data_IF_032631942611
#
_entry.id   IF_032631942611
#
_cell.length_a   1.000
_cell.length_b   1.000
_cell.length_c   1.000
_cell.angle_alpha   90.00
_cell.angle_beta   90.00
_cell.angle_gamma   90.00
#
_symmetry.space_group_name_H-M   'P 1'
#
loop_
_entity.id
_entity.type
_entity.pdbx_description
1 polymer ?
#
# COMPACT_ATOMS: atom_id res chain seq x y z
N UNK A 1 34.69 0.03 18.86
CA UNK A 1 32.82 -0.07 18.71
C UNK A 1 32.74 0.05 17.08
N UNK A 2 33.64 0.69 16.57
CA UNK A 2 35.08 -0.35 15.67
C UNK A 2 34.92 -1.43 15.97
N UNK A 3 34.08 -1.79 14.88
CA UNK A 3 33.46 -3.20 14.60
C UNK A 3 32.25 -3.16 14.84
N UNK A 4 31.10 -3.08 13.91
CA UNK A 4 30.20 -3.25 13.56
C UNK A 4 30.00 -5.09 12.83
N UNK A 5 30.76 -5.46 14.06
CA UNK A 5 31.18 -7.04 13.83
C UNK A 5 29.74 -7.90 14.20
N UNK A 6 28.49 -7.14 14.44
CA UNK A 6 27.17 -7.87 14.72
C UNK A 6 26.87 -8.53 13.70
N UNK A 7 27.21 -7.77 12.39
CA UNK A 7 26.76 -8.00 11.29
C UNK A 7 27.03 -9.88 11.13
N UNK A 8 28.26 -10.34 11.71
CA UNK A 8 28.79 -11.29 12.23
C UNK A 8 27.78 -12.43 13.06
N UNK A 9 27.24 -11.76 14.21
CA UNK A 9 26.55 -12.57 14.95
C UNK A 9 25.08 -13.11 13.91
N UNK A 10 24.59 -12.07 13.41
CA UNK A 10 22.94 -12.66 13.12
C UNK A 10 23.09 -13.52 11.45
N UNK A 11 24.65 -13.44 10.65
CA UNK A 11 24.79 -14.50 9.75
C UNK A 11 24.54 -16.28 10.39
N UNK A 12 24.60 -15.96 11.48
CA UNK A 12 24.64 -17.15 12.67
C UNK A 12 23.08 -17.86 12.39
N UNK A 13 22.10 -17.14 11.86
CA UNK A 13 20.47 -17.74 11.87
C UNK A 13 20.31 -17.97 10.41
N UNK A 14 20.92 -17.63 9.31
CA UNK A 14 20.47 -18.24 8.31
C UNK A 14 20.65 -19.50 7.72
N UNK A 15 19.21 -20.15 8.27
CA UNK A 15 18.95 -21.30 8.44
C UNK A 15 18.94 -22.42 9.38
N UNK A 16 18.32 -22.36 10.05
CA UNK A 16 17.77 -23.66 11.33
C UNK A 16 17.21 -24.63 10.22
N UNK A 17 17.97 -25.74 9.75
CA UNK A 17 17.58 -26.59 9.29
C UNK A 17 18.51 -27.99 9.45
N UNK A 18 20.12 -27.44 9.53
CA UNK A 18 21.05 -28.78 9.02
C UNK A 18 22.39 -28.59 10.48
N UNK A 19 21.85 -29.49 11.12
CA UNK A 19 23.31 -29.92 12.26
C UNK A 19 24.52 -29.43 11.42
N UNK A 20 24.87 -28.08 12.40
CA UNK A 20 26.31 -27.73 12.23
C UNK A 20 26.93 -27.57 13.47
N UNK A 21 28.21 -28.87 14.23
CA UNK A 21 28.68 -28.74 14.89
C UNK A 21 29.92 -27.57 15.02
N UNK A 22 29.28 -25.89 15.13
CA UNK A 22 29.81 -25.24 15.77
C UNK A 22 30.81 -25.11 16.85
N UNK A 23 32.24 -24.89 16.58
CA UNK A 23 33.30 -25.09 17.69
C UNK A 23 32.90 -23.30 18.40
N UNK A 24 33.06 -23.83 19.83
CA UNK A 24 32.46 -22.61 20.21
C UNK A 24 34.22 -21.37 20.64
N UNK A 25 33.53 -20.08 20.40
CA UNK A 25 35.10 -18.80 20.28
C UNK A 25 35.41 -19.15 21.86
N UNK A 26 36.53 -19.61 22.02
CA UNK A 26 37.67 -18.86 23.01
C UNK A 26 37.92 -17.69 23.38
N UNK A 27 38.13 -17.09 24.38
CA UNK A 27 38.70 -15.74 24.79
C UNK A 27 40.11 -15.71 24.17
N UNK A 28 40.24 -14.38 22.82
CA UNK A 28 41.39 -14.16 22.52
C UNK A 28 41.78 -14.74 21.19
N UNK A 29 40.63 -15.66 20.71
CA UNK A 29 40.85 -16.34 19.21
C UNK A 29 41.03 -14.50 18.23
N UNK A 30 42.20 -14.80 17.62
CA UNK A 30 42.49 -14.14 16.64
C UNK A 30 41.17 -13.90 15.45
N UNK A 31 40.34 -12.97 15.02
CA UNK A 31 38.92 -13.01 14.44
C UNK A 31 39.07 -13.03 13.24
N UNK A 32 40.67 -12.76 12.80
CA UNK A 32 40.94 -12.49 10.95
C UNK A 32 40.85 -13.87 10.85
N UNK A 33 41.65 -14.24 11.21
CA UNK A 33 42.15 -16.22 11.09
C UNK A 33 40.26 -17.56 10.92
N UNK A 34 40.07 -16.65 12.01
CA UNK A 34 38.54 -17.33 12.35
C UNK A 34 37.69 -17.17 11.33
N UNK A 35 37.50 -15.80 10.96
CA UNK A 35 36.63 -15.35 10.11
C UNK A 35 37.08 -16.19 8.30
N UNK A 36 38.29 -16.32 7.72
CA UNK A 36 39.01 -16.81 6.48
C UNK A 36 38.31 -18.60 7.15
N UNK A 37 38.51 -19.40 8.15
CA UNK A 37 38.37 -20.49 8.55
C UNK A 37 36.69 -20.83 8.32
N UNK A 38 35.95 -19.85 8.58
CA UNK A 38 35.03 -19.68 8.38
C UNK A 38 34.28 -19.68 6.91
N UNK A 39 34.91 -18.81 6.21
CA UNK A 39 34.54 -18.62 4.65
C UNK A 39 34.78 -19.79 4.28
N UNK A 40 36.30 -20.32 4.42
CA UNK A 40 36.10 -21.95 3.57
C UNK A 40 35.49 -23.05 3.73
N UNK A 41 34.84 -23.08 4.81
CA UNK A 41 33.57 -23.82 5.35
C UNK A 41 32.61 -23.96 4.49
N UNK A 42 31.86 -22.25 4.50
CA UNK A 42 30.26 -21.87 4.03
C UNK A 42 30.80 -22.25 2.38
N UNK A 43 31.82 -21.95 1.57
CA UNK A 43 32.01 -22.14 0.32
C UNK A 43 32.49 -23.54 -0.07
N UNK A 44 32.30 -24.28 0.48
CA UNK A 44 32.57 -26.08 0.68
C UNK A 44 30.96 -26.44 0.53
N UNK A 45 30.46 -25.60 1.25
CA UNK A 45 28.87 -26.44 1.85
C UNK A 45 27.89 -25.76 0.33
N UNK A 46 27.76 -24.72 0.16
CA UNK A 46 27.27 -24.24 -0.79
C UNK A 46 26.88 -24.44 -1.98
N UNK A 47 27.76 -25.43 -2.36
CA UNK A 47 28.02 -26.28 -3.84
C UNK A 47 26.22 -27.31 -4.03
N UNK A 48 25.30 -27.18 -3.22
CA UNK A 48 24.48 -28.41 -3.05
C UNK A 48 22.96 -27.55 -2.72
N UNK A 49 22.38 -26.53 -2.61
CA UNK A 49 21.32 -26.43 -2.17
C UNK A 49 20.31 -24.84 -2.21
N UNK A 50 19.76 -24.80 -3.43
CA UNK A 50 18.94 -23.75 -4.03
C UNK A 50 17.44 -23.39 -3.22
N UNK A 51 17.78 -22.79 -1.39
CA UNK A 51 17.10 -22.31 -0.76
C UNK A 51 17.04 -21.05 -0.82
N UNK A 52 16.11 -20.38 -1.26
CA UNK A 52 15.47 -18.94 -1.78
C UNK A 52 16.48 -18.05 -1.05
N UNK A 53 17.26 -17.22 -1.47
CA UNK A 53 17.89 -16.03 -1.11
C UNK A 53 17.59 -15.05 -0.85
N UNK A 54 15.89 -15.18 -1.47
CA UNK A 54 15.04 -13.62 -1.62
C UNK A 54 13.83 -14.12 0.02
N UNK A 55 13.79 -15.18 0.81
CA UNK A 55 13.37 -15.41 1.83
C UNK A 55 14.18 -15.18 2.71
N UNK A 56 15.68 -14.95 3.11
CA UNK A 56 16.37 -14.97 3.79
C UNK A 56 16.89 -13.40 3.57
N UNK A 57 16.84 -12.76 2.65
CA UNK A 57 16.86 -11.11 2.54
C UNK A 57 15.97 -10.76 3.19
N UNK A 58 14.55 -10.94 2.70
CA UNK A 58 13.70 -10.77 3.22
C UNK A 58 13.67 -10.40 5.02
N UNK A 59 13.70 -11.44 5.61
CA UNK A 59 13.51 -12.20 6.91
C UNK A 59 14.73 -11.39 7.23
N UNK A 60 15.88 -10.98 6.93
CA UNK A 60 17.31 -9.97 7.33
C UNK A 60 16.44 -8.46 7.44
N UNK A 61 16.14 -7.96 6.65
CA UNK A 61 15.30 -6.85 5.96
C UNK A 61 14.65 -6.19 7.47
N UNK A 62 13.43 -6.73 7.86
CA UNK A 62 12.61 -7.38 9.05
C UNK A 62 13.12 -6.84 10.51
N UNK A 63 14.72 -7.45 10.68
CA UNK A 63 15.46 -7.86 11.50
C UNK A 63 15.77 -6.37 12.07
N UNK A 64 16.50 -5.91 10.48
CA UNK A 64 17.90 -4.68 10.61
C UNK A 64 16.46 -3.17 11.09
N UNK A 65 14.88 -3.29 10.34
CA UNK A 65 14.48 -2.78 11.01
C UNK A 65 13.95 -2.50 12.37
N UNK A 66 13.90 -3.87 13.13
CA UNK A 66 13.71 -4.25 14.48
C UNK A 66 14.93 -2.91 15.26
N UNK A 67 15.97 -3.37 14.84
CA UNK A 67 17.35 -2.84 15.24
C UNK A 67 17.47 -1.42 14.93
N UNK A 68 17.30 -0.92 14.41
CA UNK A 68 17.12 1.01 13.73
C UNK A 68 15.43 1.36 13.34
N UNK A 69 14.54 1.10 14.70
CA UNK A 69 13.31 1.40 14.05
C UNK A 69 12.89 3.45 13.41
N UNK A 70 13.90 3.88 13.65
CA UNK A 70 14.08 5.19 13.12
C UNK A 70 14.57 5.11 12.24
N UNK A 71 15.27 4.31 11.21
CA UNK A 71 16.04 4.12 9.49
C UNK A 71 16.45 5.31 10.08
N UNK A 72 17.66 5.66 10.90
CA UNK A 72 18.90 7.07 10.61
C UNK A 72 20.69 5.92 10.37
N UNK A 73 20.25 5.44 9.25
CA UNK A 73 20.83 5.05 8.38
C UNK A 73 22.50 5.52 7.49
N UNK A 74 23.82 5.61 8.25
CA UNK A 74 24.75 6.83 8.05
C UNK A 74 25.17 6.53 6.15
N UNK A 75 25.68 7.43 5.42
CA UNK A 75 25.81 7.48 4.23
C UNK A 75 26.88 6.21 4.16
N UNK A 76 27.93 6.19 4.75
CA UNK A 76 28.81 5.02 5.08
C UNK A 76 28.32 3.64 4.72
N UNK A 77 27.17 3.48 6.11
CA UNK A 77 26.38 2.35 6.02
C UNK A 77 25.66 1.93 4.58
N UNK A 78 24.75 2.87 4.04
CA UNK A 78 24.48 2.39 2.58
C UNK A 78 25.27 2.38 2.27
N UNK A 79 26.09 3.07 1.67
CA UNK A 79 27.13 2.76 0.48
C UNK A 79 27.53 1.33 0.42
N UNK A 80 28.13 0.67 1.85
CA UNK A 80 28.69 -0.62 2.08
C UNK A 80 27.41 -1.49 1.80
N UNK A 81 26.62 -1.19 2.93
CA UNK A 81 25.59 -2.74 2.04
C UNK A 81 25.04 -2.66 0.55
N UNK A 82 24.66 -0.99 -0.45
CA UNK A 82 25.11 -1.22 -1.51
C UNK A 82 25.85 -2.57 -2.44
N UNK A 83 27.46 -2.03 -1.84
CA UNK A 83 28.23 -3.25 -2.37
C UNK A 83 28.20 -4.56 -2.21
N UNK A 84 27.91 -4.97 -0.66
CA UNK A 84 27.69 -5.60 -0.57
C UNK A 84 25.99 -6.81 -1.19
N UNK A 85 25.26 -6.41 -1.47
CA UNK A 85 23.62 -6.15 -2.05
C UNK A 85 23.97 -6.43 -3.60
N UNK A 86 24.73 -5.25 -4.29
CA UNK A 86 25.72 -5.66 -6.12
C UNK A 86 26.14 -7.14 -5.49
N UNK A 87 27.20 -7.19 -5.11
CA UNK A 87 28.09 -8.37 -4.81
C UNK A 87 27.47 -9.93 -5.09
N UNK A 88 26.06 -9.93 -4.11
CA UNK A 88 25.09 -11.42 -3.58
C UNK A 88 24.33 -11.40 -4.79
N UNK A 89 23.82 -9.81 -5.54
CA UNK A 89 23.04 -10.16 -6.67
C UNK A 89 23.90 -10.56 -8.34
N UNK A 90 24.92 -10.22 -8.27
CA UNK A 90 25.91 -10.55 -9.04
C UNK A 90 26.73 -11.94 -9.30
N UNK A 91 26.93 -12.65 -7.85
CA UNK A 91 27.19 -13.93 -7.38
C UNK A 91 25.67 -14.93 -7.76
N UNK A 92 24.47 -14.74 -7.52
CA UNK A 92 23.39 -15.25 -7.53
C UNK A 92 23.11 -15.74 -9.04
N UNK A 93 23.50 -14.30 -9.99
CA UNK A 93 23.24 -14.40 -11.62
C UNK A 93 24.27 -15.50 -11.85
N UNK A 94 25.28 -15.46 -11.77
CA UNK A 94 26.26 -15.93 -12.18
C UNK A 94 26.24 -17.29 -11.62
N UNK A 95 25.85 -17.89 -10.61
CA UNK A 95 25.30 -19.28 -10.10
C UNK A 95 24.28 -19.65 -10.39
N UNK A 96 23.61 -19.19 -11.51
CA UNK A 96 22.11 -19.64 -12.20
C UNK A 96 21.04 -19.73 -10.74
N UNK A 97 21.11 -19.39 -10.14
CA UNK A 97 20.01 -19.30 -8.28
C UNK A 97 19.34 -18.71 -9.14
N UNK A 98 19.13 -17.11 -9.69
CA UNK A 98 17.77 -16.37 -10.15
C UNK A 98 17.32 -16.01 -10.97
N UNK A 99 16.63 -16.73 -12.14
CA UNK A 99 15.91 -17.06 -13.19
C UNK A 99 16.67 -16.02 -14.18
N UNK A 100 17.05 -14.90 -13.97
CA UNK A 100 17.31 -13.51 -15.06
C UNK A 100 18.12 -12.50 -13.57
N UNK A 101 18.64 -11.43 -14.83
CA UNK A 101 19.67 -10.12 -14.18
C UNK A 101 18.66 -9.13 -14.10
N UNK A 102 17.05 -9.64 -14.74
CA UNK A 102 16.17 -8.57 -14.53
C UNK A 102 15.77 -9.23 -12.76
N UNK A 103 15.56 -10.13 -12.68
CA UNK A 103 14.66 -10.88 -11.30
C UNK A 103 15.88 -9.87 -10.28
N UNK A 104 17.17 -10.14 -9.95
CA UNK A 104 18.09 -9.50 -9.19
C UNK A 104 18.17 -8.44 -9.06
N UNK A 105 17.83 -7.55 -10.48
CA UNK A 105 17.61 -6.34 -10.20
C UNK A 105 16.64 -5.40 -9.56
N UNK A 106 15.67 -5.84 -9.89
CA UNK A 106 13.65 -6.17 -9.25
C UNK A 106 14.12 -6.37 -7.89
N UNK A 107 14.59 -7.28 -7.31
CA UNK A 107 15.25 -7.37 -5.69
C UNK A 107 16.02 -6.74 -5.22
N UNK A 108 17.06 -6.25 -5.56
CA UNK A 108 17.67 -4.93 -5.67
C UNK A 108 17.21 -3.88 -5.46
N UNK A 109 16.26 -3.17 -6.10
CA UNK A 109 15.49 -2.16 -6.43
C UNK A 109 14.48 -2.33 -4.62
N UNK A 110 14.03 -3.64 -4.75
CA UNK A 110 13.28 -3.72 -3.38
C UNK A 110 14.23 -3.78 -2.10
N UNK A 111 15.03 -4.41 -1.86
CA UNK A 111 16.35 -3.67 -0.62
C UNK A 111 16.50 -2.52 -0.66
N UNK A 112 17.09 -1.80 -1.53
CA UNK A 112 17.14 -0.34 -1.53
C UNK A 112 16.27 0.75 -1.52
N UNK A 113 15.03 0.38 -2.10
CA UNK A 113 13.92 0.94 -1.14
C UNK A 113 13.57 0.81 -0.10
N UNK A 114 13.72 -0.62 0.42
CA UNK A 114 13.74 -0.54 2.46
C UNK A 114 14.75 0.59 3.12
N UNK A 115 15.83 0.35 2.63
CA UNK A 115 17.32 0.65 3.09
C UNK A 115 17.04 2.32 3.23
N UNK A 116 16.88 2.67 2.33
CA UNK A 116 16.79 4.41 1.96
C UNK A 116 15.22 4.50 2.42
N UNK A 117 14.73 4.41 3.67
CA UNK A 117 13.26 4.89 3.56
C UNK A 117 13.54 6.19 3.84
N UNK A 118 12.80 7.06 3.07
CA UNK A 118 12.55 8.29 2.79
C UNK A 118 12.58 9.05 3.93
N UNK A 119 13.70 9.98 4.30
CA UNK A 119 13.70 10.70 5.39
C UNK A 119 13.30 12.17 4.68
N UNK A 120 11.44 11.80 4.80
CA UNK A 120 10.03 12.41 4.60
C UNK A 120 10.73 13.32 5.48
N UNK A 121 11.55 14.61 5.38
CA UNK A 121 12.57 15.31 6.51
C UNK A 121 11.31 16.27 7.28
N UNK A 122 10.78 15.96 8.32
CA UNK A 122 9.34 16.62 9.12
C UNK A 122 8.74 17.36 7.84
N UNK A 123 8.01 16.63 6.82
CA UNK A 123 7.51 18.09 6.26
C UNK A 123 6.23 18.02 6.47
N UNK A 124 6.25 19.41 7.12
CA UNK A 124 4.81 20.26 8.20
C UNK A 124 4.09 20.30 6.81
N UNK A 125 2.62 19.70 7.45
CA UNK A 125 1.25 20.19 6.74
C UNK A 125 0.75 21.28 7.25
N UNK A 126 0.12 22.46 6.80
CA UNK A 126 -0.88 23.38 7.23
C UNK A 126 -2.00 22.42 7.44
N UNK A 127 -2.69 21.10 7.80
CA UNK A 127 -2.97 20.72 8.19
C UNK A 127 -3.25 20.52 9.43
N UNK A 128 -4.13 21.02 10.42
CA UNK A 128 -4.33 20.58 11.35
C UNK A 128 -3.99 19.30 11.59
N UNK A 129 -3.42 18.98 11.75
CA UNK A 129 -3.49 17.08 12.30
C UNK A 129 -4.75 16.36 12.89
N UNK A 130 -5.60 16.31 12.03
CA UNK A 130 -6.68 16.26 13.12
C UNK A 130 -6.43 15.26 13.66
N UNK A 131 -6.04 14.75 14.95
CA UNK A 131 -6.74 13.78 15.92
C UNK A 131 -7.54 13.69 15.77
N UNK A 132 -8.00 12.44 15.04
CA UNK A 132 -9.34 11.77 14.84
C UNK A 132 -9.68 11.96 16.17
N UNK A 133 -11.12 12.41 16.31
CA UNK A 133 -12.36 12.62 17.46
C UNK A 133 -13.10 11.08 17.15
N UNK A 134 -13.19 10.34 17.79
CA UNK A 134 -13.97 8.78 17.13
C UNK A 134 -15.30 9.17 17.75
N UNK A 135 -16.60 8.69 16.59
CA UNK A 135 -17.74 9.23 17.45
C UNK A 135 -17.85 8.28 18.56
N UNK A 136 -18.45 9.19 19.65
CA UNK A 136 -18.20 8.48 21.48
C UNK A 136 -19.58 7.35 21.28
N UNK A 137 -19.01 6.07 21.23
CA UNK A 137 -19.57 4.89 21.35
C UNK A 137 -21.11 4.86 20.63
N UNK A 138 -20.92 5.38 19.48
CA UNK A 138 -21.89 4.85 18.41
C UNK A 138 -22.81 4.10 17.99
N UNK A 139 -23.45 3.85 16.72
CA UNK A 139 -23.69 2.87 16.27
C UNK A 139 -22.79 2.09 14.62
N UNK A 140 -22.31 0.55 15.35
CA UNK A 140 -21.54 0.10 14.55
C UNK A 140 -21.82 -0.16 13.11
N UNK A 141 -20.96 0.21 11.65
CA UNK A 141 -21.41 -0.63 10.21
C UNK A 141 -20.14 -0.90 10.01
N UNK A 142 -20.31 -1.51 9.02
CA UNK A 142 -19.12 -2.20 7.69
C UNK A 142 -19.74 -2.48 6.62
N UNK A 143 -18.44 -2.24 6.19
CA UNK A 143 -18.31 -2.05 4.77
C UNK A 143 -17.47 -3.17 4.08
N UNK A 144 -17.50 -3.71 3.05
CA UNK A 144 -16.58 -4.81 2.25
C UNK A 144 -16.70 -4.12 0.88
N UNK A 145 -15.74 -3.43 0.08
CA UNK A 145 -15.40 -2.87 -1.27
C UNK A 145 -14.41 -4.58 -2.01
N UNK A 146 -15.10 -4.64 -3.12
CA UNK A 146 -15.03 -5.49 -3.69
C UNK A 146 -13.72 -4.87 -4.99
N UNK A 147 -12.87 -5.13 -5.17
CA UNK A 147 -12.09 -4.60 -6.07
C UNK A 147 -11.82 -5.89 -7.31
N UNK A 148 -10.50 -5.71 -8.54
CA UNK A 148 -10.95 -6.56 -9.47
C UNK A 148 -10.17 -8.17 -8.78
N UNK A 149 -9.36 -8.05 -8.13
CA UNK A 149 -8.56 -9.25 -7.32
C UNK A 149 -8.49 -8.79 -5.91
N UNK A 150 -9.32 -8.13 -5.23
CA UNK A 150 -9.00 -8.43 -3.51
C UNK A 150 -10.35 -7.37 -3.03
N UNK A 151 -10.48 -7.12 -1.94
CA UNK A 151 -11.34 -6.86 -1.08
C UNK A 151 -10.52 -5.67 0.20
N UNK A 152 -11.28 -4.60 0.37
CA UNK A 152 -10.99 -4.29 1.48
C UNK A 152 -12.32 -3.90 2.30
N UNK A 153 -12.17 -4.13 3.57
CA UNK A 153 -12.90 -4.14 4.86
C UNK A 153 -12.65 -2.88 5.66
N UNK A 154 -13.82 -2.48 6.05
CA UNK A 154 -13.68 -1.44 7.24
C UNK A 154 -14.73 -1.79 8.32
N UNK A 155 -15.11 -1.41 9.40
CA UNK A 155 -15.61 -1.57 10.33
C UNK A 155 -15.55 0.17 11.18
N UNK A 156 -16.58 0.52 10.94
CA UNK A 156 -16.80 2.00 11.77
C UNK A 156 -17.54 1.99 12.96
N UNK A 157 -17.26 3.14 13.62
CA UNK A 157 -18.20 3.72 14.49
C UNK A 157 -18.94 4.88 14.00
N UNK A 158 -20.47 5.02 13.82
CA UNK A 158 -20.68 6.27 13.35
C UNK A 158 -21.53 7.41 14.08
N UNK A 159 -21.38 8.56 14.19
CA UNK A 159 -22.83 9.14 14.63
C UNK A 159 -24.27 9.17 14.29
N UNK A 160 -25.09 10.10 15.06
CA UNK A 160 -25.90 10.26 14.22
C UNK A 160 -26.06 11.53 13.27
N UNK A 161 -24.78 12.43 13.07
CA UNK A 161 -24.22 13.55 11.98
C UNK A 161 -23.65 12.62 11.02
N UNK A 162 -23.52 11.09 10.82
CA UNK A 162 -22.84 10.75 9.84
C UNK A 162 -21.44 11.05 10.03
N UNK A 163 -20.27 11.39 11.65
CA UNK A 163 -19.31 11.41 11.61
C UNK A 163 -19.08 10.14 12.08
N UNK A 164 -18.04 10.03 11.62
CA UNK A 164 -17.02 8.39 11.68
C UNK A 164 -15.83 8.14 11.94
N UNK A 165 -15.75 6.76 12.43
CA UNK A 165 -14.60 6.34 13.16
C UNK A 165 -14.05 5.11 12.90
N UNK A 166 -13.47 5.11 12.30
CA UNK A 166 -12.23 3.52 12.13
C UNK A 166 -11.98 2.49 13.34
N UNK A 167 -12.87 1.49 13.27
CA UNK A 167 -12.38 0.83 14.70
C UNK A 167 -11.39 -0.44 13.67
N UNK A 168 -12.18 -1.38 12.93
CA UNK A 168 -11.02 -2.29 12.21
C UNK A 168 -10.64 -2.09 10.66
N UNK A 169 -9.80 -2.79 10.50
CA UNK A 169 -9.51 -2.82 8.95
C UNK A 169 -9.38 -4.02 7.88
N UNK A 170 -9.50 -4.30 7.40
CA UNK A 170 -8.91 -5.51 6.13
C UNK A 170 -8.72 -4.87 5.31
N UNK A 171 -7.18 -4.68 4.86
CA UNK A 171 -7.10 -3.77 3.61
C UNK A 171 -6.11 -5.13 2.64
N UNK A 172 -6.74 -4.66 1.10
CA UNK A 172 -6.12 -5.61 0.35
C UNK A 172 -6.00 -6.88 0.30
N UNK A 173 -6.75 -7.75 1.32
CA UNK A 173 -7.19 -9.44 1.29
C UNK A 173 -7.58 -9.51 -0.49
N UNK A 174 -6.85 -10.25 -0.63
CA UNK A 174 -6.91 -11.44 -1.78
C UNK A 174 -8.31 -12.01 -1.93
N UNK A 175 -8.65 -12.21 -3.02
CA UNK A 175 -10.36 -12.82 -3.40
C UNK A 175 -9.99 -14.48 -3.17
N UNK A 176 -8.48 -14.51 -4.03
CA UNK A 176 -8.55 -16.06 -4.08
C UNK A 176 -9.31 -16.31 -5.31
N UNK A 177 -9.10 -15.79 -6.41
CA UNK A 177 -10.10 -15.41 -7.70
C UNK A 177 -9.34 -17.23 -8.39
N UNK A 178 -8.64 -16.82 -8.18
CA UNK A 178 -7.54 -18.26 -8.76
C UNK A 178 -7.70 -19.68 -7.93
N UNK A 179 -8.23 -19.56 -7.34
CA UNK A 179 -8.42 -21.00 -6.52
C UNK A 179 -10.06 -21.13 -6.70
N UNK A 180 -10.94 -20.21 -7.43
CA UNK A 180 -12.22 -20.29 -8.05
C UNK A 180 -13.37 -19.30 -7.26
N UNK A 181 -14.51 -19.14 -7.73
CA UNK A 181 -15.24 -18.55 -6.94
C UNK A 181 -15.78 -19.23 -5.81
N UNK A 182 -16.19 -20.39 -5.77
CA UNK A 182 -16.32 -20.75 -4.29
C UNK A 182 -15.75 -20.07 -3.14
N UNK A 183 -14.40 -20.14 -3.46
CA UNK A 183 -13.28 -20.08 -2.80
C UNK A 183 -13.40 -18.52 -2.20
N UNK A 184 -13.65 -17.79 -2.91
CA UNK A 184 -13.99 -16.08 -2.86
C UNK A 184 -14.79 -15.99 -1.91
N UNK A 185 -16.14 -16.16 -2.07
CA UNK A 185 -17.46 -16.71 -1.70
C UNK A 185 -17.06 -17.30 -0.09
N UNK A 186 -16.56 -17.79 0.00
CA UNK A 186 -16.61 -18.82 1.01
C UNK A 186 -15.18 -17.72 2.11
N UNK A 187 -14.57 -17.31 1.37
CA UNK A 187 -13.65 -16.27 2.30
C UNK A 187 -14.38 -15.01 2.92
N UNK A 188 -14.48 -14.12 1.77
CA UNK A 188 -16.19 -13.05 2.00
C UNK A 188 -17.25 -13.57 3.14
N UNK A 189 -17.45 -14.73 2.92
CA UNK A 189 -18.44 -14.91 4.39
C UNK A 189 -17.62 -15.27 5.24
N UNK A 190 -16.60 -15.70 5.78
CA UNK A 190 -15.86 -15.82 6.89
C UNK A 190 -14.90 -14.48 7.30
N UNK A 191 -15.44 -13.23 6.26
CA UNK A 191 -14.78 -11.88 6.70
C UNK A 191 -15.96 -11.24 7.10
N UNK A 192 -17.33 -11.64 6.54
CA UNK A 192 -18.53 -11.07 7.19
C UNK A 192 -18.82 -11.37 8.84
N UNK A 193 -18.66 -12.91 8.79
CA UNK A 193 -19.12 -13.52 9.59
C UNK A 193 -18.09 -13.16 11.37
N UNK A 194 -16.86 -12.65 10.81
CA UNK A 194 -15.90 -12.20 11.89
C UNK A 194 -16.09 -10.88 12.48
N UNK A 195 -16.89 -9.96 11.05
CA UNK A 195 -17.63 -8.50 11.56
C UNK A 195 -18.65 -9.05 12.09
N UNK A 196 -19.72 -9.80 12.20
CA UNK A 196 -20.42 -9.95 12.86
C UNK A 196 -20.55 -10.01 14.47
N UNK A 197 -19.42 -11.39 14.41
CA UNK A 197 -19.60 -12.00 15.69
C UNK A 197 -18.95 -11.29 16.44
N UNK A 198 -17.40 -10.82 15.90
CA UNK A 198 -15.91 -10.48 16.91
C UNK A 198 -16.37 -8.76 16.73
N UNK A 199 -16.51 -8.10 16.02
CA UNK A 199 -16.85 -6.48 16.01
C UNK A 199 -18.94 -6.13 16.43
N UNK A 200 -19.51 -7.19 16.59
CA UNK A 200 -20.21 -6.88 16.88
C UNK A 200 -21.53 -5.99 16.37
N UNK A 201 -21.22 -6.00 14.78
CA UNK A 201 -22.16 -5.34 13.40
C UNK A 201 -23.09 -6.33 12.97
N UNK A 202 -24.51 -5.82 13.48
CA UNK A 202 -25.62 -6.38 12.82
C UNK A 202 -25.68 -6.38 11.56
N UNK A 203 -25.92 -7.30 11.01
CA UNK A 203 -25.88 -8.10 9.92
C UNK A 203 -26.11 -6.81 8.36
N UNK A 204 -28.20 -6.24 9.19
CA UNK A 204 -28.55 -5.04 8.25
C UNK A 204 -27.53 -3.84 8.10
N UNK A 205 -26.46 -3.49 9.11
CA UNK A 205 -25.52 -2.45 8.96
C UNK A 205 -24.06 -2.68 8.14
N UNK A 206 -24.26 -4.09 7.49
CA UNK A 206 -22.85 -4.29 6.21
C UNK A 206 -23.56 -4.22 5.04
N UNK A 207 -22.51 -3.62 4.60
CA UNK A 207 -22.97 -3.32 2.93
C UNK A 207 -21.86 -4.12 1.96
N UNK A 208 -22.04 -4.56 0.85
CA UNK A 208 -20.91 -4.41 0.26
C UNK A 208 -21.22 -4.26 -1.30
N UNK A 209 -19.76 -3.29 -1.39
CA UNK A 209 -19.59 -2.62 -2.58
C UNK A 209 -18.90 -3.25 -3.76
N UNK A 210 -19.64 -3.52 -4.68
CA UNK A 210 -18.38 -3.26 -6.11
C UNK A 210 -18.31 -2.74 -6.96
N UNK A 211 -16.92 -2.04 -6.48
CA UNK A 211 -16.07 -0.97 -7.50
C UNK A 211 -16.77 -1.06 -8.64
N UNK A 212 -16.33 0.02 -9.63
CA UNK A 212 -16.90 0.46 -11.10
C UNK A 212 -15.64 0.14 -11.60
N UNK A 213 -14.45 0.22 -11.10
CA UNK A 213 -12.80 -1.01 -11.80
C UNK A 213 -12.69 -2.38 -12.10
N UNK A 214 -14.26 -3.22 -11.44
CA UNK A 214 -14.16 -4.66 -11.03
C UNK A 214 -15.18 -4.82 -12.14
N UNK A 215 -16.36 -4.18 -12.73
CA UNK A 215 -17.30 -4.58 -13.75
C UNK A 215 -16.48 -4.44 -14.98
N UNK A 216 -15.34 -3.36 -15.23
CA UNK A 216 -14.48 -3.12 -16.57
C UNK A 216 -13.29 -4.78 -16.77
N UNK A 217 -13.24 -4.94 -15.52
CA UNK A 217 -11.85 -6.04 -15.62
C UNK A 217 -12.55 -7.26 -15.86
N UNK A 218 -13.43 -7.89 -14.96
CA UNK A 218 -14.45 -9.27 -14.98
C UNK A 218 -15.42 -9.84 -14.78
N UNK A 219 -15.34 -10.86 -15.36
CA UNK A 219 -17.14 -11.64 -15.71
C UNK A 219 -17.14 -12.16 -14.64
N UNK A 220 -16.69 -12.68 -13.47
CA UNK A 220 -16.59 -13.04 -12.50
C UNK A 220 -17.56 -12.23 -11.19
N UNK A 221 -17.66 -11.18 -11.59
CA UNK A 221 -18.14 -10.21 -10.59
C UNK A 221 -19.64 -10.30 -10.33
N UNK A 222 -20.32 -10.77 -11.71
CA UNK A 222 -21.73 -11.18 -11.57
C UNK A 222 -21.95 -12.27 -11.01
N UNK A 223 -21.14 -13.17 -11.05
CA UNK A 223 -21.48 -14.51 -9.82
C UNK A 223 -21.14 -14.44 -8.45
N UNK A 224 -19.93 -13.17 -8.57
CA UNK A 224 -20.04 -13.01 -6.68
C UNK A 224 -21.22 -12.56 -6.14
N UNK A 225 -21.53 -11.29 -6.67
CA UNK A 225 -22.78 -10.32 -6.59
C UNK A 225 -24.16 -11.61 -6.48
N UNK A 226 -24.35 -12.46 -6.99
CA UNK A 226 -25.42 -13.18 -7.17
C UNK A 226 -24.87 -14.35 -5.95
N UNK A 227 -23.66 -14.58 -5.59
CA UNK A 227 -23.71 -15.55 -4.69
C UNK A 227 -23.84 -14.67 -3.05
N UNK A 228 -23.53 -13.77 -2.84
CA UNK A 228 -23.81 -12.63 -1.82
C UNK A 228 -24.66 -12.58 -1.83
N UNK A 229 -25.77 -12.00 -2.58
CA UNK A 229 -27.19 -11.24 -2.49
C UNK A 229 -28.54 -12.72 -2.22
N UNK A 230 -27.74 -14.02 -3.01
CA UNK A 230 -29.05 -15.48 -2.56
C UNK A 230 -28.33 -15.72 -0.88
N UNK A 231 -27.57 -15.03 -0.28
CA UNK A 231 -27.19 -15.10 1.11
C UNK A 231 -27.69 -14.10 2.02
N UNK A 232 -28.36 -13.32 1.48
CA UNK A 232 -29.02 -12.20 2.24
C UNK A 232 -28.28 -10.82 2.75
N UNK A 233 -26.68 -10.96 1.94
CA UNK A 233 -26.04 -9.80 1.66
C UNK A 233 -26.69 -8.65 1.00
N UNK A 234 -26.50 -7.64 1.42
CA UNK A 234 -27.02 -6.10 1.01
C UNK A 234 -25.61 -5.70 -0.37
N UNK A 235 -26.13 -6.05 -1.40
CA UNK A 235 -24.71 -5.68 -2.66
C UNK A 235 -25.34 -4.84 -3.26
N UNK A 236 -24.37 -3.60 -3.52
CA UNK A 236 -24.60 -2.28 -4.57
C UNK A 236 -22.86 -2.77 -5.58
N UNK A 237 -23.45 -2.04 -6.79
CA UNK A 237 -22.19 -1.22 -7.09
C UNK A 237 -22.70 -0.07 -7.58
N UNK A 238 -21.13 0.57 -7.24
CA UNK A 238 -21.34 2.02 -7.93
C UNK A 238 -20.36 2.12 -9.12
N UNK A 239 -20.74 3.21 -9.86
CA UNK A 239 -20.14 3.77 -10.92
C UNK A 239 -19.38 4.83 -10.14
N UNK A 240 -18.31 5.51 -11.21
CA UNK A 240 -17.25 6.19 -10.96
C UNK A 240 -17.32 7.16 -10.55
N UNK A 241 -18.29 8.00 -10.73
CA UNK A 241 -18.65 9.52 -10.51
C UNK A 241 -19.59 9.22 -9.01
N UNK A 242 -20.03 8.31 -8.84
CA UNK A 242 -20.78 8.16 -6.85
C UNK A 242 -19.70 7.42 -6.24
N UNK A 243 -18.80 6.87 -6.78
CA UNK A 243 -17.38 6.67 -5.62
C UNK A 243 -16.76 8.01 -5.74
N UNK A 244 -16.46 8.78 -6.98
CA UNK A 244 -15.95 10.08 -6.21
C UNK A 244 -16.47 10.76 -5.40
N UNK A 245 -18.09 10.65 -5.56
CA UNK A 245 -18.86 11.47 -5.24
C UNK A 245 -18.75 11.16 -2.79
N UNK A 246 -18.80 9.80 -2.93
CA UNK A 246 -18.85 9.04 -1.67
C UNK A 246 -17.80 9.49 -1.16
N UNK A 247 -16.14 9.05 -1.84
CA UNK A 247 -15.01 9.22 -1.49
C UNK A 247 -14.95 10.66 -1.37
N UNK A 248 -15.90 11.65 -2.20
CA UNK A 248 -14.88 13.39 -1.54
C UNK A 248 -15.82 13.42 0.23
N UNK A 249 -17.03 12.98 0.08
CA UNK A 249 -17.82 13.36 1.28
C UNK A 249 -17.15 12.67 2.83
N UNK A 250 -16.75 11.53 2.36
CA UNK A 250 -16.01 10.37 3.72
C UNK A 250 -14.92 11.19 3.97
N UNK A 251 -14.19 11.72 3.02
CA UNK A 251 -12.32 11.78 3.42
C UNK A 251 -12.38 13.51 3.15
N UNK A 252 -12.74 14.84 2.64
CA UNK A 252 -12.49 15.73 3.20
C UNK A 252 -13.03 16.37 4.03
N UNK A 253 -12.15 16.98 5.13
CA UNK A 253 -12.74 17.42 6.38
C UNK A 253 -13.59 18.77 5.84
N UNK A 254 -14.40 19.38 6.43
CA UNK A 254 -15.37 20.71 6.52
C UNK A 254 -14.45 21.68 6.13
N UNK A 255 -14.00 21.95 6.67
CA UNK A 255 -13.04 23.29 6.48
C UNK A 255 -11.88 23.24 5.05
N UNK A 256 -12.08 22.09 4.57
CA UNK A 256 -10.85 22.09 3.58
C UNK A 256 -11.77 21.60 2.04
N UNK A 257 -13.66 22.09 2.27
CA UNK A 257 -13.89 21.21 1.28
C UNK A 257 -14.09 22.78 -0.14
N UNK A 258 -13.74 23.93 0.49
CA UNK A 258 -13.52 25.20 -0.24
C UNK A 258 -12.14 24.99 -1.08
N UNK A 259 -11.48 24.39 -0.70
CA UNK A 259 -10.17 24.80 -1.22
C UNK A 259 -9.34 23.14 -1.57
N UNK A 260 -10.04 22.08 -1.54
CA UNK A 260 -9.04 21.10 -1.64
C UNK A 260 -10.15 19.93 -2.77
N UNK A 261 -9.10 19.14 -3.32
CA UNK A 261 -10.15 17.90 -4.24
C UNK A 261 -9.48 16.70 -3.59
N UNK A 262 -10.57 15.72 -3.72
CA UNK A 262 -10.08 14.37 -3.54
C UNK A 262 -9.64 13.58 -4.93
N UNK A 263 -8.79 12.85 -4.72
CA UNK A 263 -8.39 11.89 -5.33
C UNK A 263 -8.31 10.47 -5.29
N UNK A 264 -8.55 9.64 -5.95
CA UNK A 264 -8.51 8.12 -5.45
C UNK A 264 -8.18 7.18 -7.05
N UNK A 265 -6.82 7.16 -7.02
CA UNK A 265 -5.66 6.16 -7.66
C UNK A 265 -6.29 4.53 -7.45
N UNK A 266 -7.38 4.18 -8.47
CA UNK A 266 -7.57 2.91 -8.83
C UNK A 266 -7.21 2.12 -9.40
N UNK A 267 -7.22 0.63 -9.16
CA UNK A 267 -6.35 -0.07 -10.27
C UNK A 267 -7.59 -0.48 -11.72
N UNK A 268 -8.59 -0.31 -11.38
CA UNK A 268 -9.45 0.26 -12.77
C UNK A 268 -9.95 1.69 -13.80
N UNK A 269 -9.63 2.48 -13.19
CA UNK A 269 -9.65 3.93 -12.55
C UNK A 269 -9.54 4.76 -11.79
N UNK A 270 -9.15 5.69 -12.41
CA UNK A 270 -9.04 7.21 -11.34
C UNK A 270 -9.68 8.23 -10.99
N UNK A 271 -10.15 8.50 -9.88
CA UNK A 271 -11.43 9.40 -9.92
C UNK A 271 -10.93 10.66 -8.77
N UNK A 272 -11.53 11.44 -9.87
CA UNK A 272 -11.40 12.68 -8.88
C UNK A 272 -12.96 13.42 -8.56
N UNK A 273 -12.81 14.41 -7.24
CA UNK A 273 -14.12 15.10 -6.96
C UNK A 273 -13.65 16.66 -6.16
N UNK A 274 -14.63 17.43 -6.64
CA UNK A 274 -13.79 18.70 -5.84
C UNK A 274 -15.63 19.54 -5.80
N UNK A 275 -15.90 20.40 -5.07
CA UNK A 275 -16.94 21.53 -4.79
C UNK A 275 -16.95 22.29 -5.84
N UNK A 276 -17.51 23.05 -5.87
CA UNK A 276 -17.43 24.04 -7.10
C UNK A 276 -18.48 25.30 -6.47
N UNK A 277 -18.11 26.41 -6.92
CA UNK A 277 -18.45 27.73 -6.48
C UNK A 277 -20.24 27.41 -5.75
N UNK A 278 -21.20 26.44 -6.49
CA UNK A 278 -22.23 26.82 -5.66
C UNK A 278 -22.59 25.58 -4.86
N UNK A 279 -21.33 24.97 -4.30
CA UNK A 279 -21.70 24.16 -3.54
C UNK A 279 -21.61 22.39 -3.74
N UNK A 280 -21.67 22.17 -5.56
CA UNK A 280 -21.99 21.08 -5.76
C UNK A 280 -20.92 19.88 -6.06
N UNK A 281 -20.45 18.81 -5.83
CA UNK A 281 -19.70 17.96 -5.71
C UNK A 281 -19.34 17.81 -7.49
N UNK A 282 -18.89 18.13 -8.03
CA UNK A 282 -18.31 17.68 -9.14
C UNK A 282 -17.30 16.93 -9.52
N UNK A 283 -17.55 15.60 -10.63
CA UNK A 283 -16.79 14.92 -10.59
C UNK A 283 -15.90 14.18 -11.70
N UNK A 284 -15.09 13.93 -11.68
CA UNK A 284 -14.12 13.17 -13.33
C UNK A 284 -13.89 11.93 -12.91
N UNK A 285 -13.62 11.21 -14.27
CA UNK A 285 -13.09 9.65 -13.84
C UNK A 285 -11.97 9.62 -15.08
N UNK A 286 -10.81 9.07 -14.65
CA UNK A 286 -9.78 8.68 -15.70
C UNK A 286 -9.16 7.52 -15.81
N UNK A 287 -8.08 7.31 -16.16
CA UNK A 287 -7.61 5.55 -16.25
C UNK A 287 -7.03 5.65 -15.00
N UNK A 288 -6.87 3.61 -15.45
CA UNK A 288 -6.88 3.34 -13.51
C UNK A 288 -5.02 3.05 -13.81
N UNK A 289 -4.46 2.78 -12.68
CA UNK A 289 -3.05 1.94 -12.10
C UNK A 289 -2.76 1.12 -12.83
N UNK A 290 -3.88 -0.03 -13.81
CA UNK A 290 -3.32 -1.25 -14.60
C UNK A 290 -3.87 -0.73 -16.02
N UNK A 291 -3.92 -0.12 -16.23
CA UNK A 291 -4.01 0.49 -17.47
C UNK A 291 -3.37 -0.37 -18.91
N UNK A 292 -1.74 -0.67 -18.13
CA UNK A 292 -0.92 -1.94 -19.25
C UNK A 292 -1.49 -3.11 -19.60
N UNK A 293 -2.71 -3.77 -18.39
CA UNK A 293 -2.69 -4.80 -18.34
C UNK A 293 -3.67 -4.67 -19.62
N UNK A 294 -4.35 -4.08 -19.64
CA UNK A 294 -5.93 -3.33 -20.43
C UNK A 294 -5.18 -3.25 -22.34
N UNK A 295 -3.71 -3.30 -22.09
CA UNK A 295 -2.77 -3.05 -23.32
C UNK A 295 -2.81 -1.22 -23.60
N UNK A 296 -3.34 -0.52 -22.81
CA UNK A 296 -3.32 1.03 -22.77
C UNK A 296 -1.77 1.64 -22.89
N UNK A 297 -1.60 2.85 -23.58
CA UNK A 297 -0.48 3.09 -23.92
C UNK A 297 -0.28 4.46 -22.30
N UNK A 298 1.34 4.45 -21.59
CA UNK A 298 1.52 5.86 -20.96
C UNK A 298 0.72 7.16 -21.53
N UNK A 299 0.97 7.18 -22.62
CA UNK A 299 0.63 8.19 -23.09
C UNK A 299 -1.08 8.63 -23.41
N UNK A 300 -2.08 7.40 -23.59
CA UNK A 300 -3.54 7.25 -24.01
C UNK A 300 -3.81 7.68 -22.37
N UNK A 301 -3.04 7.23 -20.87
CA UNK A 301 -3.82 6.76 -20.07
C UNK A 301 -3.39 8.45 -19.57
N UNK A 302 -2.51 9.10 -19.72
CA UNK A 302 -2.21 10.31 -19.30
C UNK A 302 -3.07 11.23 -20.09
N UNK A 303 -3.44 10.99 -21.17
CA UNK A 303 -3.97 12.08 -22.00
C UNK A 303 -5.61 11.79 -21.29
N UNK A 304 -6.07 10.76 -20.81
CA UNK A 304 -7.82 10.81 -19.60
C UNK A 304 -7.82 12.00 -18.69
N UNK A 305 -6.89 13.06 -18.64
CA UNK A 305 -6.56 13.60 -17.57
C UNK A 305 -6.95 14.83 -18.69
N UNK A 306 -7.12 15.11 -19.72
CA UNK A 306 -6.38 15.99 -20.38
C UNK A 306 -7.60 17.25 -20.13
N UNK A 307 -9.15 16.87 -19.87
CA UNK A 307 -10.52 17.39 -19.61
C UNK A 307 -10.50 17.69 -18.44
N UNK A 308 -9.52 17.89 -17.25
CA UNK A 308 -9.90 18.26 -15.88
C UNK A 308 -9.45 19.50 -15.75
N UNK A 309 -10.70 20.01 -15.22
CA UNK A 309 -10.27 21.43 -14.86
C UNK A 309 -11.02 21.32 -13.39
N UNK A 310 -10.07 21.17 -12.97
CA UNK A 310 -10.28 21.83 -11.21
C UNK A 310 -9.90 23.29 -10.84
N UNK A 311 -10.77 24.11 -10.19
CA UNK A 311 -11.00 25.75 -10.00
C UNK A 311 -9.56 25.57 -9.44
N UNK A 312 -8.49 26.95 -9.86
CA UNK A 312 -7.19 27.05 -9.03
C UNK A 312 -8.20 27.40 -7.32
N UNK A 313 -9.06 28.07 -7.28
CA UNK A 313 -9.72 28.02 -5.65
C UNK A 313 -9.29 26.74 -4.59
N UNK A 314 -9.80 25.60 -5.41
CA UNK A 314 -9.88 24.18 -4.92
C UNK A 314 -8.81 23.33 -5.23
N UNK A 315 -7.29 23.96 -5.51
CA UNK A 315 -6.03 23.42 -5.94
C UNK A 315 -4.86 23.47 -4.60
N UNK A 316 -5.76 24.14 -3.09
CA UNK A 316 -4.44 24.09 -2.30
C UNK A 316 -4.30 23.06 -1.98
N UNK A 317 -5.09 21.69 -1.92
CA UNK A 317 -4.49 20.67 -1.20
C UNK A 317 -5.30 19.67 -1.97
N UNK A 318 -4.54 18.34 -2.55
CA UNK A 318 -5.01 17.35 -3.06
C UNK A 318 -5.44 15.98 -2.59
N UNK A 319 -5.62 15.60 -1.78
CA UNK A 319 -6.15 14.25 -0.73
C UNK A 319 -6.48 12.87 -1.17
N UNK A 320 -5.38 12.43 -1.40
CA UNK A 320 -4.81 11.50 -2.52
C UNK A 320 -5.36 9.85 -1.26
N UNK A 321 -5.96 8.78 -1.99
CA UNK A 321 -5.61 7.35 -1.49
C UNK A 321 -5.67 6.82 -2.79
N UNK A 322 -5.94 5.21 -2.34
CA UNK A 322 -5.50 4.02 -3.81
C UNK A 322 -4.18 3.35 -3.00
N UNK A 323 -4.19 2.21 -3.76
CA UNK A 323 -3.14 1.35 -3.92
C UNK A 323 -2.20 1.44 -4.06
N UNK A 324 -1.74 2.21 -5.15
CA UNK A 324 -0.57 2.30 -5.36
C UNK A 324 -0.29 3.95 -4.49
N UNK A 325 -0.90 4.83 -4.42
CA UNK A 325 -0.76 6.05 -3.17
C UNK A 325 0.01 5.41 -1.77
N UNK A 326 -0.85 4.24 -1.78
CA UNK A 326 -0.57 3.32 -0.18
C UNK A 326 0.75 2.90 -0.21
N UNK A 327 1.38 2.13 -1.27
CA UNK A 327 2.47 1.71 -1.32
C UNK A 327 3.27 2.47 -1.30
N UNK A 328 3.00 4.10 -2.03
CA UNK A 328 4.37 5.18 -2.26
C UNK A 328 4.55 5.46 -0.79
N UNK A 329 3.25 5.69 -0.42
CA UNK A 329 3.23 6.00 1.40
C UNK A 329 3.80 5.20 2.29
N UNK A 330 3.82 4.09 2.38
CA UNK A 330 4.37 3.08 3.07
C UNK A 330 6.40 3.40 3.01
N UNK A 331 6.72 3.17 1.68
CA UNK A 331 8.10 3.18 1.22
C UNK A 331 8.25 4.47 1.75
N UNK A 332 7.40 5.54 1.87
CA UNK A 332 7.74 6.94 2.71
C UNK A 332 7.98 6.78 4.03
N UNK A 333 7.88 5.93 4.87
CA UNK A 333 7.67 5.62 5.98
C UNK A 333 6.52 6.17 7.08
N UNK A 334 5.46 6.13 5.82
CA UNK A 334 4.12 6.63 6.23
C UNK A 334 3.29 5.44 6.49
N UNK A 335 3.75 4.77 7.69
CA UNK A 335 3.05 3.68 8.39
C UNK A 335 2.30 3.68 9.31
N UNK A 336 2.08 4.85 10.13
CA UNK A 336 1.00 4.91 11.36
C UNK A 336 -0.07 4.72 10.76
N UNK A 337 -0.76 3.58 12.10
CA UNK A 337 -1.77 3.16 11.88
C UNK A 337 -3.22 4.00 12.43
N UNK A 338 -2.87 5.25 13.41
CA UNK A 338 -3.78 5.96 14.18
C UNK A 338 -3.88 7.03 13.46
N UNK A 339 -3.65 7.50 12.31
CA UNK A 339 -3.62 8.86 11.45
C UNK A 339 -4.10 8.92 10.09
N UNK A 340 -5.07 9.41 10.12
CA UNK A 340 -5.90 9.44 8.79
C UNK A 340 -5.14 10.28 7.89
N UNK A 341 -4.62 11.33 7.78
CA UNK A 341 -3.97 12.07 7.07
C UNK A 341 -2.89 12.58 7.27
N UNK A 342 -1.73 12.51 6.16
CA UNK A 342 -0.44 12.49 6.20
C UNK A 342 -0.17 13.22 5.30
N UNK A 343 0.99 13.88 5.72
CA UNK A 343 1.98 14.88 3.98
C UNK A 343 2.50 14.15 3.23
N UNK A 344 2.13 13.69 2.55
CA UNK A 344 2.55 12.97 1.44
C UNK A 344 3.72 13.63 0.82
N UNK A 345 5.26 13.05 1.04
CA UNK A 345 6.56 13.62 0.31
C UNK A 345 6.11 14.40 -1.02
N UNK A 346 6.65 15.43 -1.34
CA UNK A 346 7.01 16.07 -2.42
C UNK A 346 7.50 15.23 -3.49
N UNK A 347 6.50 14.71 -4.58
CA UNK A 347 7.18 13.73 -6.12
C UNK A 347 8.30 14.25 -6.12
N UNK A 348 8.56 14.73 -6.70
CA UNK A 348 10.67 14.84 -6.76
C UNK A 348 11.06 13.77 -5.85
N UNK A 349 11.21 13.58 -4.85
CA UNK A 349 11.20 12.47 -3.96
C UNK A 349 11.70 10.88 -4.11
N UNK A 350 10.43 11.26 -5.53
CA UNK A 350 10.12 9.60 -6.41
C UNK A 350 10.76 9.24 -7.01
N UNK A 351 10.94 10.40 -7.78
CA UNK A 351 11.79 10.37 -9.55
C UNK A 351 13.00 9.71 -9.85
N UNK A 352 13.66 9.63 -8.65
CA UNK A 352 14.77 8.65 -8.78
C UNK A 352 14.88 7.08 -8.58
N UNK A 353 13.55 6.65 -8.19
CA UNK A 353 13.22 5.36 -7.60
C UNK A 353 12.72 4.36 -8.73
N UNK A 354 13.20 4.71 -9.97
CA UNK A 354 12.58 3.87 -11.26
C UNK A 354 11.48 3.21 -11.15
N UNK A 355 10.15 3.24 -10.74
CA UNK A 355 9.72 2.23 -10.27
C UNK A 355 9.27 1.45 -11.81
N UNK A 356 9.66 -0.33 -10.80
CA UNK A 356 9.33 -1.03 -11.94
C UNK A 356 7.69 -1.17 -12.54
N UNK A 357 7.19 -1.09 -13.78
CA UNK A 357 6.19 -0.99 -14.54
C UNK A 357 4.90 -1.77 -13.95
N UNK A 358 3.96 -1.23 -13.34
CA UNK A 358 3.00 -1.39 -12.57
C UNK A 358 2.22 0.07 -11.80
N UNK A 359 1.38 -0.43 -10.98
CA UNK A 359 0.62 0.33 -10.21
C UNK A 359 0.98 1.81 -9.43
N UNK A 360 2.48 1.37 -8.42
CA UNK A 360 3.21 2.42 -8.38
C UNK A 360 4.04 3.49 -9.30
N UNK A 361 3.86 3.10 -10.49
CA UNK A 361 4.74 3.76 -11.60
C UNK A 361 3.48 4.58 -12.53
N UNK A 362 2.64 3.72 -12.51
CA UNK A 362 1.15 4.78 -13.12
C UNK A 362 0.83 5.61 -11.85
N UNK A 363 0.88 5.51 -10.74
CA UNK A 363 0.27 6.35 -9.38
C UNK A 363 1.01 7.78 -9.81
N UNK A 364 2.15 7.34 -9.41
CA UNK A 364 3.72 8.42 -9.72
C UNK A 364 3.23 9.01 -10.92
N UNK A 365 3.02 8.65 -12.21
CA UNK A 365 2.76 9.79 -13.53
C UNK A 365 1.32 10.28 -13.32
N UNK A 366 0.68 9.97 -12.73
CA UNK A 366 -1.17 10.27 -12.22
C UNK A 366 -0.69 11.59 -11.41
N UNK A 367 0.18 11.38 -10.61
CA UNK A 367 -0.15 12.17 -9.57
C UNK A 367 0.89 13.55 -10.30
N UNK A 368 1.89 13.65 -11.15
CA UNK A 368 2.92 14.26 -11.55
C UNK A 368 2.11 15.19 -12.67
N UNK A 369 1.12 14.21 -13.35
CA UNK A 369 0.18 14.96 -14.16
C UNK A 369 -0.97 15.76 -13.41
N UNK A 370 -1.81 15.49 -12.46
CA UNK A 370 -2.86 15.84 -11.81
C UNK A 370 -1.78 17.24 -10.77
N UNK A 371 -0.42 17.10 -10.41
CA UNK A 371 -0.19 18.41 -9.93
C UNK A 371 0.65 19.25 -10.71
N UNK A 372 0.37 19.13 -12.45
CA UNK A 372 0.86 20.22 -13.19
C UNK A 372 -0.55 20.29 -13.74
N UNK A 373 -1.12 19.98 -13.97
CA UNK A 373 -2.65 20.19 -14.61
C UNK A 373 -3.59 21.17 -13.55
N UNK A 374 -3.35 21.20 -12.20
CA UNK A 374 -3.66 21.72 -11.29
C UNK A 374 -3.25 22.76 -10.41
N UNK A 375 -2.30 22.53 -10.33
CA UNK A 375 -1.00 23.50 -9.61
C UNK A 375 -1.19 23.56 -7.96
N UNK A 376 -1.30 21.82 -8.02
CA UNK A 376 -1.74 21.62 -6.49
C UNK A 376 -0.49 21.35 -5.42
N UNK A 377 -0.51 22.46 -4.49
CA UNK A 377 0.30 22.97 -3.39
C UNK A 377 0.70 21.61 -2.09
N UNK A 378 -0.41 20.82 -2.10
CA UNK A 378 -0.03 20.16 -1.58
C UNK A 378 -0.62 18.93 -1.34
N UNK A 379 -0.21 17.55 -1.14
CA UNK A 379 -0.91 16.41 -1.22
C UNK A 379 -0.66 15.89 0.01
N UNK A 380 -1.93 15.22 0.29
CA UNK A 380 -2.31 14.64 1.71
C UNK A 380 -2.95 13.16 1.27
N UNK A 381 -2.35 12.21 1.82
CA UNK A 381 -2.11 10.73 1.76
C UNK A 381 -3.29 10.15 3.09
N UNK A 382 -4.46 9.56 2.21
CA UNK A 382 -5.67 9.10 3.27
C UNK A 382 -5.16 7.72 3.56
N UNK A 383 -5.35 7.18 4.61
CA UNK A 383 -4.49 5.97 5.16
C UNK A 383 -5.43 4.90 5.28
N UNK A 384 -6.48 5.57 6.32
CA UNK A 384 -7.54 4.33 6.57
C UNK A 384 -8.98 4.88 6.28
N UNK A 385 -8.97 4.72 4.71
CA UNK A 385 -10.72 5.34 4.44
C UNK A 385 -10.41 4.93 2.94
N UNK A 386 -12.10 4.97 1.83
CA UNK A 386 -12.04 4.97 0.77
C UNK A 386 -13.24 5.41 0.58
N UNK A 387 -13.80 5.36 -0.50
CA UNK A 387 -15.58 5.44 -1.15
C UNK A 387 -16.38 4.59 -0.29
N UNK A 388 -15.83 3.53 -0.19
CA UNK A 388 -16.88 3.02 0.51
C UNK A 388 -17.38 2.83 1.53
N UNK A 389 -16.55 3.66 2.41
CA UNK A 389 -17.29 4.52 3.44
C UNK A 389 -18.13 5.21 3.73
N UNK A 390 -17.85 6.18 2.39
CA UNK A 390 -18.68 7.33 1.93
C UNK A 390 -20.19 6.91 1.90
N UNK A 391 -20.43 5.46 0.86
CA UNK A 391 -21.45 4.73 0.66
C UNK A 391 -22.24 4.13 1.91
N UNK A 392 -21.56 3.56 2.69
CA UNK A 392 -21.66 3.26 4.10
C UNK A 392 -22.71 4.09 5.06
N UNK A 393 -22.52 5.31 5.23
CA UNK A 393 -22.77 6.48 5.42
C UNK A 393 -24.18 7.56 5.24
N UNK A 394 -24.41 6.53 3.93
CA UNK A 394 -26.07 6.76 3.20
C UNK A 394 -27.46 5.94 3.85
N UNK A 395 -26.75 4.72 4.83
CA UNK A 395 -27.46 3.84 5.27
C UNK A 395 -27.98 4.83 6.28
N UNK A 396 -29.36 4.41 6.58
CA UNK A 396 -30.04 4.78 8.00
C UNK A 396 -28.96 4.41 9.25
N UNK A 397 -29.49 5.30 10.11
CA UNK A 397 -28.89 5.33 11.07
C UNK A 397 -29.51 4.52 12.09
#
# INVERSE_FOLDING_TARGET
>A
MKYFFSVLCCLLLLSCKYECNILPLEKGTDLISYEQTLRNQIEKKFDNTSIRLTDTLKAQLLYIDQLNPEKNYTDEFLAKNNELINALCTHAVEKNVMGSESEAVAMYGEIMDHLVGINAGNQTCDLPVESYKPAANDKRKAVISIGANSFDGFVISVDRNKSWSNIQQYYGESLGLELGIDYALYKLEQTMESIITDQAVSAGDILVVFSSGLAEINDDAAKIKQGLESRGFRVEKLDCEAEAKYGYSANIPADYMSNSFFLDIGSGNTKLAWQNDNGIIETYCAEGSLYQQRLVSDESALASFDNLAIPESQSKYCFVTGGGPFKMAQEAGLNDTKTKYFCFPELNAFESRNFPSGQKQASYKFLNKIQELTNCEQIIFISHSNYSIGKLLELDY
#
